data_IF_680825173072
#
_entry.id   IF_680825173072
#
_cell.length_a   1.000
_cell.length_b   1.000
_cell.length_c   1.000
_cell.angle_alpha   90.00
_cell.angle_beta   90.00
_cell.angle_gamma   90.00
#
_symmetry.space_group_name_H-M   'P 1'
#
loop_
_entity.id
_entity.type
_entity.pdbx_description
1 polymer ?
#
# COMPACT_ATOMS: atom_id res chain seq x y z
N UNK A 1 -38.55 30.89 29.75
CA UNK A 1 -38.70 29.59 28.88
C UNK A 1 -37.11 29.14 28.17
N UNK A 2 -36.33 28.27 28.65
CA UNK A 2 -35.45 28.13 27.37
C UNK A 2 -36.30 27.01 26.24
N UNK A 3 -35.97 27.82 24.97
CA UNK A 3 -36.21 26.84 23.64
C UNK A 3 -35.69 26.03 23.71
N UNK A 4 -36.38 24.50 23.82
CA UNK A 4 -35.26 23.30 23.02
C UNK A 4 -35.17 23.31 21.43
N UNK A 5 -33.95 23.70 20.66
CA UNK A 5 -34.28 23.13 19.43
C UNK A 5 -34.26 22.00 19.57
N UNK A 6 -35.11 20.94 19.09
CA UNK A 6 -34.85 19.78 18.44
C UNK A 6 -34.45 20.05 16.92
N UNK A 7 -33.52 19.32 17.13
CA UNK A 7 -33.06 18.94 15.43
C UNK A 7 -34.05 17.82 14.99
N UNK A 8 -34.49 17.56 13.78
CA UNK A 8 -34.49 16.65 13.47
C UNK A 8 -33.25 16.24 12.98
N UNK A 9 -33.12 14.77 13.34
CA UNK A 9 -31.97 14.07 12.90
C UNK A 9 -32.07 13.17 12.01
N UNK A 10 -32.26 13.76 10.81
CA UNK A 10 -32.26 12.62 9.63
C UNK A 10 -32.06 11.41 10.08
N UNK A 11 -32.37 10.15 9.63
CA UNK A 11 -32.09 9.26 10.12
C UNK A 11 -31.18 8.74 9.34
N UNK A 12 -29.33 9.10 9.06
CA UNK A 12 -28.41 9.13 8.58
C UNK A 12 -28.28 7.44 8.08
N UNK A 13 -28.58 7.16 6.76
CA UNK A 13 -28.60 5.67 6.10
C UNK A 13 -26.97 5.35 5.82
N UNK A 14 -26.00 5.11 7.28
CA UNK A 14 -24.87 4.20 7.45
C UNK A 14 -24.22 3.37 6.53
N UNK A 15 -25.45 3.02 5.97
CA UNK A 15 -25.07 1.27 5.03
C UNK A 15 -24.78 2.05 3.74
N UNK A 16 -25.67 2.98 3.11
CA UNK A 16 -25.20 3.66 1.93
C UNK A 16 -24.40 3.94 1.62
N UNK A 17 -24.29 4.87 2.63
CA UNK A 17 -22.51 6.01 3.35
C UNK A 17 -21.30 4.89 2.95
N UNK A 18 -21.27 3.77 3.58
CA UNK A 18 -20.46 2.63 3.44
C UNK A 18 -20.20 2.46 1.92
N UNK A 19 -21.48 1.96 1.15
CA UNK A 19 -21.29 1.65 -0.30
C UNK A 19 -20.53 2.85 -0.91
N UNK A 20 -20.96 3.95 -0.67
CA UNK A 20 -19.75 4.85 -1.10
C UNK A 20 -18.64 5.22 -0.78
N UNK A 21 -18.07 5.13 0.88
CA UNK A 21 -16.60 5.32 0.88
C UNK A 21 -16.11 3.70 0.08
N UNK A 22 -16.97 2.70 0.32
CA UNK A 22 -16.47 1.58 -0.82
C UNK A 22 -15.31 1.85 -1.79
N UNK A 23 -16.62 2.88 -2.78
CA UNK A 23 -16.33 3.16 -3.81
C UNK A 23 -15.70 4.18 -4.41
N UNK A 24 -15.21 5.09 -3.68
CA UNK A 24 -13.64 5.81 -3.23
C UNK A 24 -13.02 5.61 -3.08
N UNK A 25 -12.45 4.63 -2.29
CA UNK A 25 -11.42 3.25 -1.61
C UNK A 25 -11.02 2.45 -3.34
N UNK A 26 -11.93 2.11 -3.83
CA UNK A 26 -11.53 1.38 -4.81
C UNK A 26 -10.94 2.51 -5.95
N UNK A 27 -11.67 3.36 -6.24
CA UNK A 27 -11.03 4.50 -7.22
C UNK A 27 -10.06 4.73 -6.50
N UNK A 28 -9.36 5.36 -5.14
CA UNK A 28 -8.12 5.54 -4.80
C UNK A 28 -6.89 4.50 -4.56
N UNK A 29 -7.24 3.29 -4.49
CA UNK A 29 -6.77 2.15 -4.72
C UNK A 29 -5.98 1.82 -6.37
N UNK A 30 -6.75 2.22 -7.37
CA UNK A 30 -6.50 1.67 -8.17
C UNK A 30 -5.77 3.03 -8.82
N UNK A 31 -5.66 4.23 -8.44
CA UNK A 31 -4.98 5.29 -8.50
C UNK A 31 -3.69 4.71 -7.94
N UNK A 32 -3.21 4.30 -6.69
CA UNK A 32 -2.32 3.88 -6.03
C UNK A 32 -1.26 2.43 -6.41
N UNK A 33 -2.05 2.27 -7.84
CA UNK A 33 -1.32 1.22 -8.63
C UNK A 33 0.08 2.09 -9.35
N UNK A 34 -0.33 3.16 -9.67
CA UNK A 34 0.94 4.08 -10.19
C UNK A 34 1.68 5.01 -9.02
N UNK A 35 1.31 4.98 -7.91
CA UNK A 35 1.85 6.06 -7.07
C UNK A 35 2.99 4.46 -6.09
N UNK A 36 4.46 5.07 -6.61
CA UNK A 36 5.05 3.77 -5.62
C UNK A 36 4.82 3.80 -4.32
N UNK A 37 4.94 2.17 -3.95
CA UNK A 37 4.69 2.24 -2.52
C UNK A 37 5.87 1.17 -1.92
N UNK A 38 6.90 1.83 -3.07
CA UNK A 38 8.34 0.91 -2.93
C UNK A 38 9.12 1.25 -1.80
N UNK A 39 9.26 0.90 -0.47
CA UNK A 39 9.24 0.97 0.46
C UNK A 39 8.83 1.40 1.86
N UNK A 40 7.52 2.32 1.10
CA UNK A 40 6.87 3.00 1.67
C UNK A 40 6.55 2.53 3.42
N UNK A 41 7.50 3.00 4.63
CA UNK A 41 6.95 2.58 5.67
C UNK A 41 5.77 3.52 6.60
N UNK A 42 5.79 4.77 5.87
CA UNK A 42 5.15 5.58 6.60
C UNK A 42 3.67 6.03 6.13
N UNK A 43 2.42 6.16 6.58
CA UNK A 43 0.90 6.00 6.25
C UNK A 43 1.56 7.22 4.90
N UNK A 44 1.76 8.09 4.76
CA UNK A 44 1.81 9.27 3.80
C UNK A 44 2.38 8.09 2.85
N UNK A 45 4.03 7.88 2.67
CA UNK A 45 4.08 6.93 1.56
C UNK A 45 3.39 6.07 0.82
N UNK A 46 2.60 5.23 1.87
CA UNK A 46 1.90 3.79 1.25
C UNK A 46 0.46 4.70 0.62
N UNK A 47 0.11 6.23 0.79
CA UNK A 47 -0.78 6.62 0.45
C UNK A 47 -1.10 7.43 -0.24
N UNK A 48 0.33 8.02 -0.55
CA UNK A 48 0.51 9.13 -1.62
C UNK A 48 -0.12 10.61 -1.40
N UNK A 49 -1.07 11.32 -2.32
CA UNK A 49 -1.27 12.39 -2.28
C UNK A 49 -2.66 12.16 -1.54
N UNK A 50 -3.07 11.08 -1.19
CA UNK A 50 -4.83 10.86 -0.59
C UNK A 50 -5.02 11.19 0.46
N UNK A 51 -4.37 11.34 1.71
CA UNK A 51 -4.44 12.00 2.80
C UNK A 51 -4.60 13.49 2.85
N UNK A 52 -3.98 13.90 1.81
CA UNK A 52 -3.93 15.54 1.52
C UNK A 52 -5.18 15.82 0.77
N UNK A 53 -5.48 15.43 -0.11
CA UNK A 53 -6.79 14.83 -0.70
C UNK A 53 -8.09 15.02 0.13
N UNK A 54 -8.27 14.54 1.16
CA UNK A 54 -9.35 14.24 2.12
C UNK A 54 -9.71 14.93 2.77
N UNK A 55 -8.29 16.04 3.27
CA UNK A 55 -8.43 16.97 4.10
C UNK A 55 -8.65 17.73 2.89
N UNK A 56 -8.32 18.43 1.92
CA UNK A 56 -8.76 19.78 1.17
C UNK A 56 -9.87 19.06 0.47
N UNK A 57 -10.95 18.10 0.54
CA UNK A 57 -12.42 17.96 0.12
C UNK A 57 -12.98 18.09 1.42
N UNK A 58 -12.88 18.12 2.44
CA UNK A 58 -13.66 19.09 3.62
C UNK A 58 -13.87 19.88 3.97
N UNK A 59 -12.39 20.64 3.12
CA UNK A 59 -12.90 22.41 2.87
C UNK A 59 -14.19 23.03 2.32
N UNK A 60 -14.67 22.35 0.90
CA UNK A 60 -15.36 22.63 0.19
C UNK A 60 -15.16 23.54 -0.95
N UNK A 61 -13.61 24.12 -0.63
CA UNK A 61 -13.27 25.07 -1.61
C UNK A 61 -12.43 24.61 -2.77
N UNK A 62 -13.04 23.33 -3.20
CA UNK A 62 -11.76 22.53 -4.27
C UNK A 62 -13.09 21.97 -4.80
N UNK A 63 -12.51 22.07 -6.64
CA UNK A 63 -13.67 21.40 -7.33
C UNK A 63 -12.68 20.09 -7.60
N UNK A 64 -13.26 19.04 -8.59
CA UNK A 64 -12.19 17.97 -8.81
C UNK A 64 -11.38 18.81 -9.58
N UNK A 65 -11.18 19.52 -10.47
CA UNK A 65 -9.98 19.04 -11.60
C UNK A 65 -8.98 20.45 -11.24
N UNK A 66 -9.23 21.16 -9.71
CA UNK A 66 -8.48 22.05 -9.00
C UNK A 66 -7.55 20.72 -8.45
N UNK A 67 -8.53 19.83 -7.27
CA UNK A 67 -7.91 19.06 -7.03
C UNK A 67 -6.82 17.95 -7.31
N UNK A 68 -7.11 17.51 -8.75
CA UNK A 68 -6.80 16.15 -9.19
C UNK A 68 -5.49 17.36 -9.68
N UNK A 69 -4.97 18.59 -10.14
CA UNK A 69 -4.31 19.08 -10.77
C UNK A 69 -3.12 19.13 -9.14
N UNK A 70 -3.67 19.71 -8.02
CA UNK A 70 -2.82 19.61 -6.69
C UNK A 70 -2.31 18.34 -6.31
N UNK A 71 -2.92 16.89 -6.83
CA UNK A 71 -2.70 15.63 -6.69
C UNK A 71 -1.48 15.12 -7.69
N UNK A 72 -1.96 15.59 -8.70
CA UNK A 72 -1.12 15.11 -9.63
C UNK A 72 0.57 16.12 -9.44
N UNK A 73 0.39 17.67 -9.06
CA UNK A 73 1.80 17.89 -8.75
C UNK A 73 2.50 17.37 -7.32
N UNK A 74 1.59 16.81 -6.31
CA UNK A 74 2.49 15.68 -5.32
C UNK A 74 2.58 14.76 -5.77
N UNK A 75 1.78 14.30 -6.60
CA UNK A 75 2.97 12.85 -7.41
C UNK A 75 4.03 13.07 -8.22
N UNK A 76 4.02 14.17 -9.24
CA UNK A 76 4.89 14.33 -9.65
C UNK A 76 5.80 14.88 -9.11
N UNK A 77 6.48 15.62 -8.24
CA UNK A 77 7.47 15.75 -7.42
C UNK A 77 7.87 14.46 -6.34
N UNK A 78 7.53 13.32 -6.51
CA UNK A 78 7.90 12.55 -5.94
C UNK A 78 9.01 11.59 -7.07
N UNK A 79 10.24 11.90 -6.69
CA UNK A 79 11.36 11.19 -7.19
C UNK A 79 11.52 9.61 -7.77
N UNK A 80 10.81 9.12 -6.69
CA UNK A 80 10.71 7.76 -7.50
C UNK A 80 9.07 7.35 -8.32
N UNK A 81 8.68 8.60 -8.91
CA UNK A 81 7.44 8.00 -9.91
C UNK A 81 8.35 8.77 -11.61
N UNK A 82 7.74 7.47 -12.44
CA UNK A 82 8.43 7.64 -13.49
C UNK A 82 7.11 8.19 -14.35
N UNK A 83 5.95 8.31 -13.67
CA UNK A 83 4.72 8.90 -14.74
C UNK A 83 3.58 8.34 -13.83
N UNK A 84 2.38 8.76 -14.78
CA UNK A 84 1.30 8.39 -14.07
C UNK A 84 0.20 7.63 -15.82
N UNK A 85 -0.11 6.49 -15.33
CA UNK A 85 -0.93 5.99 -16.20
C UNK A 85 -2.15 7.20 -16.44
N UNK A 86 -2.87 6.74 -17.88
CA UNK A 86 -4.26 7.45 -18.08
C UNK A 86 -5.13 6.68 -16.87
N UNK A 87 -5.38 5.52 -16.75
CA UNK A 87 -5.93 4.70 -16.05
C UNK A 87 -6.01 4.80 -14.87
N UNK A 88 -4.57 5.23 -13.99
CA UNK A 88 -4.31 6.02 -12.46
C UNK A 88 -4.93 7.19 -12.43
N UNK A 89 -4.78 8.23 -13.64
CA UNK A 89 -5.43 9.88 -13.66
C UNK A 89 -7.06 9.72 -13.45
N UNK A 90 -7.72 8.73 -14.65
CA UNK A 90 -8.68 8.60 -14.61
C UNK A 90 -9.34 8.46 -12.95
N UNK A 91 -8.89 7.34 -13.19
CA UNK A 91 -9.19 6.61 -10.75
C UNK A 91 -9.16 7.60 -10.09
N UNK A 92 -8.06 8.16 -10.43
CA UNK A 92 -8.10 9.82 -9.52
C UNK A 92 -9.32 10.38 -9.27
N UNK A 93 -9.34 11.12 -10.49
CA UNK A 93 -10.33 12.13 -10.39
C UNK A 93 -11.75 11.43 -10.44
N UNK A 94 -11.71 10.46 -10.51
CA UNK A 94 -13.03 9.35 -10.28
C UNK A 94 -13.35 9.34 -8.68
N UNK A 95 -12.10 9.38 -8.18
CA UNK A 95 -12.51 9.28 -6.26
C UNK A 95 -12.80 10.82 -6.43
N UNK A 96 -11.94 11.64 -6.56
CA UNK A 96 -12.25 12.93 -5.92
C UNK A 96 -13.58 13.41 -6.26
N UNK A 97 -14.20 12.89 -7.61
CA UNK A 97 -15.34 13.28 -7.99
C UNK A 97 -16.13 12.80 -6.92
N UNK A 98 -16.38 11.11 -6.61
CA UNK A 98 -17.05 10.91 -5.95
C UNK A 98 -16.94 11.42 -4.22
N UNK A 99 -15.85 11.32 -3.56
CA UNK A 99 -15.45 12.26 -2.64
C UNK A 99 -15.91 13.34 -2.02
N UNK A 100 -16.18 14.85 -3.05
CA UNK A 100 -16.91 15.82 -3.19
C UNK A 100 -18.05 15.53 -3.14
N UNK A 101 -19.02 14.74 -3.88
CA UNK A 101 -19.85 14.36 -4.16
C UNK A 101 -20.62 14.23 -2.43
N UNK A 102 -20.19 12.97 -1.78
CA UNK A 102 -20.16 12.49 -0.76
C UNK A 102 -20.47 13.60 0.71
N UNK A 103 -19.40 14.05 0.89
CA UNK A 103 -18.90 15.49 1.59
C UNK A 103 -20.14 16.37 1.35
N UNK A 104 -20.92 16.74 0.33
CA UNK A 104 -21.61 17.54 0.06
C UNK A 104 -22.92 16.76 0.40
N UNK A 105 -23.33 15.79 0.50
CA UNK A 105 -24.51 15.48 0.87
C UNK A 105 -24.42 14.92 2.42
N UNK A 106 -23.51 14.50 2.84
CA UNK A 106 -23.26 13.92 4.03
C UNK A 106 -23.82 15.99 5.43
N UNK A 107 -24.28 15.27 6.73
CA UNK A 107 -24.14 16.45 7.41
C UNK A 107 -22.74 16.25 8.03
N UNK A 108 -22.34 17.74 8.20
CA UNK A 108 -21.07 18.64 8.38
C UNK A 108 -20.27 17.59 9.60
N UNK A 109 -21.26 17.20 10.79
CA UNK A 109 -21.10 16.52 11.91
C UNK A 109 -20.34 15.00 11.79
N UNK A 110 -20.55 14.81 10.31
CA UNK A 110 -20.34 13.18 10.28
C UNK A 110 -19.30 13.14 9.01
N UNK A 111 -18.76 14.21 8.78
CA UNK A 111 -17.71 14.36 7.45
C UNK A 111 -16.14 13.61 7.99
N UNK A 112 -15.65 14.30 9.15
CA UNK A 112 -14.88 13.22 9.65
C UNK A 112 -15.08 11.97 10.03
N UNK A 113 -15.60 11.50 10.05
CA UNK A 113 -16.04 10.02 10.50
C UNK A 113 -15.79 9.54 8.74
N UNK A 114 -16.99 10.04 8.24
CA UNK A 114 -16.64 9.43 6.26
C UNK A 114 -14.97 9.63 5.56
N UNK A 115 -14.08 11.07 6.56
CA UNK A 115 -13.21 10.83 5.80
C UNK A 115 -12.43 9.25 6.51
N UNK A 116 -12.66 9.24 7.98
CA UNK A 116 -11.90 8.45 8.71
C UNK A 116 -11.79 7.37 8.01
N UNK A 117 -13.44 6.55 8.16
CA UNK A 117 -13.37 5.42 7.72
C UNK A 117 -12.64 5.37 5.73
N UNK A 118 -12.74 6.64 5.01
CA UNK A 118 -12.10 6.46 3.78
C UNK A 118 -10.37 6.00 3.99
N UNK A 119 -10.24 7.20 4.97
CA UNK A 119 -8.44 7.50 5.12
C UNK A 119 -8.00 5.93 5.86
N UNK A 120 -8.40 5.03 6.90
CA UNK A 120 -7.86 3.91 7.74
C UNK A 120 -7.96 2.56 6.72
N UNK A 121 -9.59 2.75 6.01
CA UNK A 121 -9.73 1.07 5.54
C UNK A 121 -9.06 1.67 4.28
N UNK A 122 -8.76 2.70 3.25
CA UNK A 122 -7.70 2.51 2.19
C UNK A 122 -6.20 1.85 2.63
N UNK A 123 -6.11 2.65 3.45
CA UNK A 123 -4.32 2.13 4.49
C UNK A 123 -4.65 0.65 4.87
N UNK A 124 -5.17 0.16 5.33
CA UNK A 124 -5.59 -0.92 6.03
C UNK A 124 -5.19 -1.84 4.79
N UNK A 125 -6.12 -1.37 3.49
CA UNK A 125 -6.13 -2.32 2.12
C UNK A 125 -4.74 -2.35 1.67
N UNK A 126 -3.81 -1.07 1.46
CA UNK A 126 -3.04 -1.34 1.20
C UNK A 126 -1.75 -2.12 1.82
N UNK A 127 -1.70 -1.42 2.94
CA UNK A 127 -1.09 -2.38 4.06
C UNK A 127 -0.83 -4.06 3.72
N UNK A 128 -2.37 -4.12 3.81
CA UNK A 128 -2.36 -5.71 4.14
C UNK A 128 -2.35 -6.32 2.49
N UNK A 129 -2.31 -5.67 1.58
CA UNK A 129 -1.75 -6.27 -0.09
C UNK A 129 -0.42 -6.30 0.29
N UNK A 130 0.10 -5.27 0.59
CA UNK A 130 1.70 -5.45 0.58
C UNK A 130 2.38 -6.82 1.80
N UNK A 131 1.79 -6.84 2.97
CA UNK A 131 2.25 -7.98 3.99
C UNK A 131 1.83 -9.32 3.32
N UNK A 132 0.61 -9.57 2.88
CA UNK A 132 0.55 -10.67 1.75
C UNK A 132 1.48 -10.65 0.47
N UNK A 133 1.56 -9.97 -0.22
CA UNK A 133 2.37 -9.89 -1.19
C UNK A 133 3.55 -11.00 -0.78
N UNK A 134 4.56 -9.67 0.16
CA UNK A 134 5.91 -9.78 0.67
C UNK A 134 5.79 -11.86 1.67
N UNK A 135 4.74 -12.07 2.24
CA UNK A 135 4.47 -13.38 3.00
C UNK A 135 4.85 -14.36 1.74
N UNK A 136 3.47 -14.21 0.60
CA UNK A 136 3.89 -15.12 -0.57
C UNK A 136 5.20 -15.17 -1.20
N UNK A 137 6.18 -14.31 -0.97
CA UNK A 137 7.61 -14.30 -1.48
C UNK A 137 8.19 -15.09 -0.86
N UNK A 138 8.13 -14.66 0.31
CA UNK A 138 8.80 -15.45 1.65
C UNK A 138 8.25 -16.99 1.43
N UNK A 139 7.54 -17.55 1.18
CA UNK A 139 6.97 -18.92 1.27
C UNK A 139 7.50 -19.19 -0.21
N UNK A 140 7.46 -18.59 -1.86
CA UNK A 140 7.72 -19.31 -2.50
C UNK A 140 9.77 -19.22 -2.49
N UNK A 141 9.75 -18.40 -1.73
CA UNK A 141 11.75 -18.74 -1.18
C UNK A 141 11.95 -19.91 -0.41
N UNK A 142 11.37 -20.28 0.49
CA UNK A 142 11.08 -21.42 1.43
C UNK A 142 11.08 -22.54 0.93
N UNK A 143 10.23 -22.88 -0.39
CA UNK A 143 10.10 -24.06 -1.44
C UNK A 143 10.86 -23.93 -1.87
N UNK A 144 11.37 -22.66 -2.55
CA UNK A 144 12.97 -22.84 -3.37
C UNK A 144 14.34 -23.87 -2.40
N UNK A 145 14.02 -22.82 -0.94
CA UNK A 145 15.42 -23.86 -0.26
C UNK A 145 14.87 -25.01 -0.04
N UNK A 146 13.46 -25.79 0.49
CA UNK A 146 12.90 -27.03 0.78
C UNK A 146 13.72 -28.12 -0.92
N UNK A 147 13.27 -27.41 -1.69
CA UNK A 147 13.68 -28.49 -2.98
C UNK A 147 15.12 -28.03 -2.96
N UNK A 148 16.01 -27.51 -2.69
CA UNK A 148 17.17 -27.63 -2.76
C UNK A 148 18.12 -28.46 -1.84
N UNK A 149 17.97 -28.19 -0.86
CA UNK A 149 18.15 -28.90 0.66
C UNK A 149 17.30 -29.82 1.35
N UNK A 150 16.47 -30.14 1.09
CA UNK A 150 15.30 -31.26 1.27
C UNK A 150 15.17 -31.04 3.06
N UNK A 151 15.81 -31.20 4.04
CA UNK A 151 16.36 -31.03 5.25
C UNK A 151 16.95 -29.96 6.03
N UNK A 152 16.62 -29.53 7.27
CA UNK A 152 17.03 -28.31 7.97
C UNK A 152 18.61 -28.74 8.36
N UNK A 153 19.08 -29.53 8.53
CA UNK A 153 20.26 -30.01 8.77
C UNK A 153 21.08 -29.86 7.86
N UNK A 154 20.86 -29.97 6.55
CA UNK A 154 21.58 -29.78 5.47
C UNK A 154 21.43 -28.36 5.09
N UNK A 155 20.24 -27.30 5.44
CA UNK A 155 20.36 -25.58 5.50
C UNK A 155 21.04 -24.94 6.63
N UNK A 156 21.24 -25.47 7.57
CA UNK A 156 21.93 -25.37 8.73
C UNK A 156 23.37 -25.33 8.10
N UNK A 157 24.01 -26.96 7.79
CA UNK A 157 25.00 -26.91 7.85
C UNK A 157 25.34 -26.44 6.65
N UNK A 158 24.76 -25.98 5.52
CA UNK A 158 25.10 -24.79 3.99
C UNK A 158 25.35 -23.62 4.33
N UNK A 159 24.22 -23.16 5.49
CA UNK A 159 24.43 -21.66 5.95
C UNK A 159 25.42 -21.25 6.94
N UNK A 160 25.86 -22.34 7.94
CA UNK A 160 26.64 -22.52 9.02
C UNK A 160 25.98 -21.30 10.13
N UNK A 161 24.52 -22.01 10.40
CA UNK A 161 24.07 -21.02 11.24
C UNK A 161 22.66 -22.61 11.83
N UNK A 162 23.41 -23.24 12.99
CA UNK A 162 22.76 -24.28 13.79
C UNK A 162 21.60 -23.93 14.30
N UNK A 163 20.91 -22.88 14.01
CA UNK A 163 19.40 -22.59 14.38
C UNK A 163 18.50 -22.02 12.73
N UNK A 164 19.11 -23.16 11.96
CA UNK A 164 18.54 -22.32 10.67
C UNK A 164 16.55 -23.02 10.62
N UNK A 165 15.78 -22.59 10.63
CA UNK A 165 14.51 -23.37 10.37
C UNK A 165 14.12 -23.22 8.73
N UNK A 166 13.35 -23.62 8.08
CA UNK A 166 12.34 -23.36 6.69
C UNK A 166 11.81 -22.20 7.18
N UNK A 167 11.01 -22.40 8.15
CA UNK A 167 10.09 -21.60 8.63
C UNK A 167 10.53 -19.92 9.17
N UNK A 168 11.25 -19.90 9.60
CA UNK A 168 12.25 -18.85 10.28
C UNK A 168 13.09 -17.76 8.50
N UNK A 169 13.07 -18.18 7.81
CA UNK A 169 13.58 -17.69 6.34
C UNK A 169 12.89 -16.48 6.13
N UNK A 170 14.01 -15.70 6.16
CA UNK A 170 13.69 -14.17 5.93
C UNK A 170 14.44 -13.62 4.40
N UNK A 171 13.43 -13.27 3.36
CA UNK A 171 14.33 -12.91 2.29
C UNK A 171 14.60 -11.51 2.40
N UNK A 172 16.02 -11.10 2.12
CA UNK A 172 16.76 -9.94 2.05
C UNK A 172 17.16 -9.64 1.18
N UNK A 173 17.11 -8.00 0.90
CA UNK A 173 17.49 -7.21 -0.33
C UNK A 173 19.43 -7.58 -0.26
N UNK A 174 19.68 -6.77 -1.22
CA UNK A 174 21.35 -7.06 -1.54
C UNK A 174 22.01 -5.79 -0.60
N UNK A 175 20.96 -4.76 -0.64
CA UNK A 175 21.91 -3.52 0.15
C UNK A 175 21.97 -3.54 1.67
N UNK A 176 20.64 -4.81 2.01
CA UNK A 176 20.55 -4.65 3.20
C UNK A 176 22.17 -5.07 4.38
N UNK A 177 22.31 -4.73 5.18
CA UNK A 177 23.10 -5.40 6.12
C UNK A 177 23.50 -7.00 6.98
N UNK A 178 22.03 -7.38 6.79
CA UNK A 178 21.97 -8.69 7.30
C UNK A 178 22.28 -9.63 5.94
N UNK A 179 22.17 -9.21 4.37
CA UNK A 179 22.89 -10.02 3.23
C UNK A 179 24.16 -9.94 3.41
N UNK A 180 24.56 -8.33 3.62
CA UNK A 180 26.31 -8.29 3.85
C UNK A 180 26.65 -9.15 4.91
N UNK A 181 26.45 -9.73 5.96
CA UNK A 181 27.09 -9.91 6.98
C UNK A 181 26.68 -11.12 6.94
N UNK A 182 25.56 -12.20 5.89
CA UNK A 182 25.45 -13.37 5.58
C UNK A 182 26.28 -14.10 5.11
N UNK A 183 26.41 -15.44 5.39
CA UNK A 183 27.51 -16.74 4.54
C UNK A 183 27.14 -16.78 3.60
N UNK A 184 28.59 -17.41 2.71
CA UNK A 184 28.53 -16.98 1.01
C UNK A 184 27.65 -17.96 0.08
N UNK A 185 27.19 -18.72 1.08
CA UNK A 185 26.03 -19.87 0.96
C UNK A 185 24.62 -19.26 0.80
N UNK A 186 24.20 -18.82 1.67
CA UNK A 186 23.22 -17.89 1.70
C UNK A 186 23.33 -16.64 0.86
N UNK A 187 24.25 -15.85 0.54
CA UNK A 187 24.10 -14.77 -0.35
C UNK A 187 23.59 -15.32 -1.64
N UNK A 188 24.52 -16.77 -1.95
CA UNK A 188 24.53 -17.15 -3.23
C UNK A 188 22.87 -17.66 -3.73
N UNK A 189 22.52 -18.40 -2.56
CA UNK A 189 20.78 -18.97 -2.53
C UNK A 189 19.89 -17.51 -3.19
N UNK A 190 20.13 -16.32 -1.98
CA UNK A 190 18.74 -15.13 -2.20
C UNK A 190 19.50 -14.67 -3.73
N UNK A 191 20.69 -14.98 -4.42
CA UNK A 191 21.10 -14.15 -5.61
C UNK A 191 20.14 -15.47 -6.77
N UNK A 192 20.62 -16.63 -6.46
CA UNK A 192 19.83 -17.43 -7.03
C UNK A 192 18.12 -17.06 -7.36
N UNK A 193 17.88 -17.08 -6.21
CA UNK A 193 16.15 -17.12 -6.18
C UNK A 193 15.95 -15.95 -6.78
N UNK A 194 16.37 -14.62 -6.89
CA UNK A 194 16.14 -13.42 -7.84
C UNK A 194 16.43 -13.39 -8.86
N UNK A 195 17.42 -14.65 -9.81
CA UNK A 195 17.44 -14.90 -10.62
C UNK A 195 16.35 -15.92 -11.51
N UNK A 196 15.76 -16.63 -10.06
CA UNK A 196 14.53 -17.62 -10.62
C UNK A 196 13.21 -16.60 -10.69
N UNK A 197 13.02 -15.78 -9.98
CA UNK A 197 12.09 -14.51 -10.16
C UNK A 197 11.91 -13.77 -11.56
N UNK A 198 13.38 -13.55 -11.19
CA UNK A 198 13.44 -12.47 -13.10
C UNK A 198 12.54 -13.27 -13.99
N UNK A 199 13.45 -14.81 -14.38
CA UNK A 199 13.49 -15.47 -15.18
C UNK A 199 11.70 -16.21 -15.23
N UNK A 200 10.95 -15.67 -14.51
CA UNK A 200 9.35 -16.01 -13.85
C UNK A 200 8.67 -14.49 -14.39
N UNK A 201 9.12 -13.35 -15.03
CA UNK A 201 8.62 -12.38 -14.90
C UNK A 201 8.10 -11.46 -13.82
N UNK A 202 8.70 -11.88 -12.85
CA UNK A 202 8.44 -11.15 -11.11
C UNK A 202 9.21 -10.05 -10.48
N UNK A 203 9.98 -9.52 -11.70
CA UNK A 203 10.95 -8.35 -11.70
C UNK A 203 10.75 -7.19 -10.18
N UNK A 204 9.56 -6.50 -10.61
CA UNK A 204 9.04 -5.91 -9.41
C UNK A 204 8.98 -5.84 -7.97
N UNK A 205 9.23 -7.52 -7.79
CA UNK A 205 9.16 -7.90 -6.22
C UNK A 205 10.65 -7.80 -6.10
N UNK A 206 11.92 -7.62 -7.14
CA UNK A 206 13.20 -7.89 -6.47
C UNK A 206 13.27 -6.35 -6.16
N UNK A 207 13.38 -5.38 -7.42
CA UNK A 207 13.27 -3.80 -6.84
C UNK A 207 12.72 -3.44 -5.68
N UNK A 208 11.30 -4.03 -4.87
CA UNK A 208 10.99 -3.80 -3.90
C UNK A 208 11.79 -4.40 -2.67
N UNK A 209 12.13 -5.60 -2.65
CA UNK A 209 13.11 -6.59 -1.44
C UNK A 209 14.49 -5.25 -1.34
N UNK A 210 15.34 -5.23 -2.31
CA UNK A 210 16.04 -4.93 -2.82
C UNK A 210 16.85 -3.37 -2.15
N UNK A 211 15.39 -2.22 -1.89
CA UNK A 211 15.58 -1.21 -1.16
C UNK A 211 15.38 -1.18 0.33
N UNK A 212 14.95 -2.38 0.93
CA UNK A 212 15.06 -2.23 2.38
C UNK A 212 16.46 -2.17 3.03
N UNK A 213 16.59 -1.35 3.52
CA UNK A 213 17.70 -1.29 4.90
C UNK A 213 17.73 -1.94 6.11
#
# INVERSE_FOLDING_TARGET
>A
MRNFIFSNVEQINMDEIKIKVEEIRIAFDTYLNSYPAKTARTKHSIMGPIGKILQHAKSGKWDVKSLSGYALNIHMMNTQVKGITDESRGALEKGIEKLISLIKEVPVNIQDKVIDLIDYGLYYQRRKKEMESREKTRLEFINFLKEKYKTEDALQKAWEENNAKFEDVYLFGPKSPTFKRASQAKKNDIKAFWEYLKAKGKEEIIETISEEE
#
